data_IF_015673916720
#
_entry.id   IF_015673916720
#
_cell.length_a   1.000
_cell.length_b   1.000
_cell.length_c   1.000
_cell.angle_alpha   90.00
_cell.angle_beta   90.00
_cell.angle_gamma   90.00
#
_symmetry.space_group_name_H-M   'P 1'
#
loop_
_entity.id
_entity.type
_entity.pdbx_description
1 polymer ?
#
# COMPACT_ATOMS: atom_id res chain seq x y z
N UNK A 1 14.55 -17.17 -6.03
CA UNK A 1 14.41 -15.82 -5.70
C UNK A 1 14.20 -14.81 -7.74
N UNK A 2 15.27 -15.41 -7.94
CA UNK A 2 15.13 -14.76 -9.12
C UNK A 2 14.16 -13.65 -10.13
N UNK A 3 12.95 -14.19 -9.98
CA UNK A 3 11.47 -14.28 -10.44
C UNK A 3 11.66 -12.43 -9.51
N UNK A 4 12.00 -12.37 -7.97
CA UNK A 4 11.93 -11.04 -7.16
C UNK A 4 12.77 -10.09 -7.22
N UNK A 5 13.80 -10.59 -8.41
CA UNK A 5 15.26 -9.55 -8.55
C UNK A 5 15.08 -8.96 -9.81
N UNK A 6 13.52 -9.64 -10.50
CA UNK A 6 13.38 -9.21 -12.07
C UNK A 6 12.55 -8.37 -11.78
N UNK A 7 11.98 -7.82 -10.80
CA UNK A 7 10.16 -7.28 -10.93
C UNK A 7 11.47 -5.76 -10.85
N UNK A 8 10.44 -4.91 -11.26
CA UNK A 8 10.76 -3.32 -11.79
C UNK A 8 10.41 -2.57 -9.92
N UNK A 9 11.45 -1.72 -9.89
CA UNK A 9 11.38 -0.94 -9.13
C UNK A 9 9.76 -0.08 -8.98
N UNK A 10 9.73 0.08 -10.02
CA UNK A 10 8.32 0.91 -10.33
C UNK A 10 7.72 0.05 -11.55
N UNK A 11 6.08 0.21 -11.55
CA UNK A 11 5.69 -0.41 -12.79
C UNK A 11 5.07 1.15 -12.76
N UNK A 12 4.94 1.60 -14.44
CA UNK A 12 3.58 2.32 -15.22
C UNK A 12 3.01 1.82 -16.05
N UNK A 13 1.63 2.72 -15.55
CA UNK A 13 0.70 2.72 -16.88
C UNK A 13 0.23 4.29 -17.17
N UNK A 14 1.38 4.63 -18.46
CA UNK A 14 1.04 5.79 -18.76
C UNK A 14 -0.34 6.52 -19.61
N UNK A 15 -0.96 5.16 -20.53
CA UNK A 15 -2.34 5.20 -20.66
C UNK A 15 -3.34 5.35 -19.93
N UNK A 16 -3.60 4.65 -18.37
CA UNK A 16 -4.13 4.65 -17.61
C UNK A 16 -4.03 5.83 -15.93
N UNK A 17 -2.67 6.18 -16.23
CA UNK A 17 -2.14 7.33 -15.62
C UNK A 17 -1.78 6.69 -14.04
N UNK A 18 -1.58 5.66 -14.17
CA UNK A 18 -1.16 4.71 -12.47
C UNK A 18 0.24 4.42 -12.56
N UNK A 19 0.63 4.16 -11.58
CA UNK A 19 2.36 3.75 -10.88
C UNK A 19 2.09 2.88 -10.12
N UNK A 20 2.56 1.90 -9.57
CA UNK A 20 2.76 0.61 -8.61
C UNK A 20 4.34 0.87 -8.18
N UNK A 21 4.66 0.94 -6.97
CA UNK A 21 5.47 1.32 -6.07
C UNK A 21 5.85 0.23 -4.54
N UNK A 22 7.07 -0.38 -4.45
CA UNK A 22 6.99 -0.55 -2.64
C UNK A 22 6.45 0.38 -1.68
N UNK A 23 7.71 1.47 -1.95
CA UNK A 23 7.46 2.67 -1.11
C UNK A 23 7.03 4.30 -1.54
N UNK A 24 7.43 5.36 -1.17
CA UNK A 24 7.21 6.57 -1.19
C UNK A 24 8.09 6.60 -2.83
N UNK A 25 7.47 7.64 -3.71
CA UNK A 25 7.63 8.39 -4.78
C UNK A 25 9.28 8.94 -4.57
N UNK A 26 9.58 9.08 -2.92
CA UNK A 26 11.17 10.35 -2.68
C UNK A 26 11.93 9.38 -3.79
N UNK A 27 12.85 9.73 -4.29
CA UNK A 27 14.11 9.54 -5.21
C UNK A 27 14.71 8.49 -4.30
N UNK A 28 15.17 6.98 -4.85
CA UNK A 28 16.23 6.11 -4.59
C UNK A 28 17.42 6.93 -4.20
N UNK A 29 17.92 6.50 -2.88
CA UNK A 29 17.82 4.83 -2.12
C UNK A 29 16.55 5.29 -1.18
N UNK A 30 15.96 6.09 -0.69
CA UNK A 30 14.70 6.81 -0.01
C UNK A 30 13.52 5.71 0.18
N UNK A 31 13.53 4.88 0.94
CA UNK A 31 12.47 3.64 1.32
C UNK A 31 11.16 4.61 2.61
N UNK A 32 11.06 5.54 1.99
CA UNK A 32 10.21 6.27 2.65
C UNK A 32 8.67 5.44 3.23
N UNK A 33 8.19 6.12 4.35
CA UNK A 33 7.29 5.41 4.82
C UNK A 33 5.92 6.42 4.74
N UNK A 34 4.59 6.08 3.89
CA UNK A 34 3.84 6.89 3.97
C UNK A 34 2.51 6.53 4.90
N UNK A 35 2.98 7.26 5.83
CA UNK A 35 1.36 6.96 7.33
C UNK A 35 1.13 8.54 7.95
N UNK A 36 1.52 9.79 7.60
CA UNK A 36 0.74 11.07 7.87
C UNK A 36 0.25 11.79 6.85
N UNK A 37 0.11 12.98 6.52
CA UNK A 37 -0.26 14.25 5.80
C UNK A 37 1.40 14.45 5.07
N UNK A 38 1.99 15.01 6.48
CA UNK A 38 3.37 15.38 6.26
C UNK A 38 4.50 14.62 5.09
N UNK A 39 4.50 13.04 4.95
CA UNK A 39 5.18 11.87 4.10
C UNK A 39 4.20 11.88 2.69
N UNK A 40 3.17 12.22 2.93
CA UNK A 40 1.98 11.76 1.52
C UNK A 40 2.08 13.16 0.42
N UNK A 41 2.61 14.37 1.49
CA UNK A 41 2.84 15.91 1.15
C UNK A 41 4.33 15.49 0.07
N UNK A 42 5.06 14.93 0.88
CA UNK A 42 6.56 14.40 0.21
C UNK A 42 6.55 13.83 -0.45
N UNK A 43 5.81 12.38 -0.91
CA UNK A 43 5.34 11.80 -2.17
C UNK A 43 5.13 12.44 -3.01
N UNK A 44 3.87 13.43 -3.06
CA UNK A 44 3.56 13.73 -4.03
C UNK A 44 4.19 15.01 -4.78
N UNK A 45 5.37 15.36 -3.98
CA UNK A 45 6.31 16.30 -5.14
C UNK A 45 7.13 15.65 -5.73
N UNK A 46 6.98 13.83 -6.26
CA UNK A 46 7.60 13.00 -6.67
C UNK A 46 6.96 11.92 -7.55
N UNK A 47 5.29 12.23 -7.72
CA UNK A 47 4.55 11.43 -7.97
C UNK A 47 4.13 11.82 -9.33
N UNK A 48 4.51 11.42 -10.46
CA UNK A 48 4.51 11.90 -11.92
C UNK A 48 3.13 10.94 -12.12
N UNK A 49 2.20 10.35 -11.84
CA UNK A 49 1.07 9.51 -12.54
C UNK A 49 -0.54 9.63 -11.61
N UNK A 50 -1.57 10.12 -12.08
CA UNK A 50 -2.36 10.48 -11.15
C UNK A 50 -2.77 9.98 -10.04
N UNK A 51 -2.96 8.12 -10.20
CA UNK A 51 -2.99 7.45 -9.32
C UNK A 51 -1.51 6.92 -8.98
N UNK A 52 -0.74 6.75 -7.45
CA UNK A 52 0.05 6.02 -7.52
C UNK A 52 -0.18 4.72 -6.57
N UNK A 53 0.27 3.59 -6.40
CA UNK A 53 0.48 2.30 -5.16
C UNK A 53 1.05 1.97 -4.59
N UNK A 54 0.91 1.98 -3.12
CA UNK A 54 2.17 1.48 -2.73
C UNK A 54 1.83 0.81 -1.07
N UNK A 55 2.89 -0.27 -1.03
CA UNK A 55 2.38 -0.96 0.18
C UNK A 55 3.95 -0.47 1.46
N UNK A 56 4.86 -1.05 1.85
CA UNK A 56 5.82 -0.83 2.14
C UNK A 56 5.21 -0.15 3.74
N UNK A 57 4.57 0.24 4.29
CA UNK A 57 3.49 0.73 5.84
C UNK A 57 2.47 -0.56 6.47
N UNK A 58 2.63 -1.60 5.00
CA UNK A 58 1.60 -2.50 5.12
C UNK A 58 -0.55 -2.03 5.96
N UNK A 59 -0.37 -0.55 6.08
CA UNK A 59 -1.86 0.23 6.75
C UNK A 59 -2.33 0.36 4.94
N UNK A 60 -3.60 -0.08 5.15
CA UNK A 60 -4.25 0.52 3.77
C UNK A 60 -5.25 2.40 4.01
N UNK A 61 -4.19 3.03 3.05
CA UNK A 61 -5.05 4.36 3.17
C UNK A 61 -5.11 5.30 2.07
N UNK A 62 -5.54 6.20 1.90
CA UNK A 62 -6.36 7.30 0.71
C UNK A 62 -5.25 8.34 1.17
N UNK A 63 -4.39 9.24 0.56
CA UNK A 63 -3.80 10.19 0.56
C UNK A 63 -4.71 10.84 -1.33
N UNK A 64 -4.95 12.20 -1.16
CA UNK A 64 -5.61 12.66 -2.16
C UNK A 64 -4.75 14.11 -1.94
N UNK A 65 -4.53 14.57 -3.18
CA UNK A 65 -3.81 16.28 -2.89
C UNK A 65 -3.99 17.06 -4.49
N UNK A 66 -4.60 18.20 -4.46
CA UNK A 66 -4.83 18.74 -5.65
C UNK A 66 -3.69 20.42 -5.16
N UNK A 67 -3.15 21.06 -6.90
CA UNK A 67 -2.25 22.23 -6.69
C UNK A 67 -3.49 23.73 -5.94
N UNK A 68 -2.57 23.68 -4.20
CA UNK A 68 -2.37 24.64 -3.44
C UNK A 68 -3.49 24.09 -2.43
N UNK A 69 -3.85 22.81 -2.17
CA UNK A 69 -4.57 22.23 -1.28
C UNK A 69 -3.66 21.71 -0.53
N UNK A 70 -4.49 21.21 0.71
CA UNK A 70 -3.88 20.62 1.44
C UNK A 70 -3.85 19.06 1.32
N UNK A 71 -3.06 18.27 1.80
CA UNK A 71 -3.12 16.67 1.83
C UNK A 71 -4.32 15.83 2.77
N UNK A 72 -5.54 15.24 2.07
CA UNK A 72 -5.74 14.81 2.95
C UNK A 72 -5.69 13.72 2.92
N UNK A 73 -5.13 12.57 4.69
CA UNK A 73 -5.30 11.52 4.43
C UNK A 73 -5.86 10.85 5.42
N UNK A 74 -6.32 9.90 4.70
CA UNK A 74 -7.37 8.59 6.10
C UNK A 74 -7.09 7.20 5.62
N UNK A 75 -7.53 6.75 6.64
CA UNK A 75 -7.67 5.22 6.88
C UNK A 75 -9.56 5.01 5.66
N UNK A 76 -9.20 4.11 4.98
CA UNK A 76 -10.40 3.69 4.41
C UNK A 76 -10.68 1.88 4.21
N UNK A 77 -12.33 1.97 4.02
CA UNK A 77 -12.36 0.30 4.14
C UNK A 77 -13.54 0.43 2.62
N UNK A 78 -13.66 -0.55 2.24
CA UNK A 78 -15.06 -0.87 1.17
C UNK A 78 -14.38 -0.38 0.47
N UNK A 79 -15.58 0.63 -0.52
CA UNK A 79 -15.31 1.29 -1.83
C UNK A 79 -15.18 3.04 -2.01
N UNK A 80 -14.17 3.44 -2.32
CA UNK A 80 -13.34 4.91 -2.15
C UNK A 80 -13.35 4.99 -3.44
N UNK A 81 -14.33 6.39 -4.18
CA UNK A 81 -14.14 7.06 -5.53
C UNK A 81 -13.27 8.46 -5.30
N UNK A 82 -12.20 8.07 -5.90
CA UNK A 82 -11.02 9.02 -6.33
C UNK A 82 -11.23 10.51 -6.88
N UNK A 83 -11.26 11.52 -6.16
CA UNK A 83 -11.85 12.64 -6.94
C UNK A 83 -10.83 12.46 -8.35
N UNK A 84 -11.76 13.35 -8.94
CA UNK A 84 -11.09 13.66 -10.57
C UNK A 84 -10.05 14.42 -10.42
N UNK A 85 -9.89 15.60 -10.27
CA UNK A 85 -8.39 16.60 -10.05
C UNK A 85 -7.84 16.73 -8.79
N UNK A 86 -7.36 15.04 -8.35
CA UNK A 86 -6.40 15.29 -7.43
C UNK A 86 -5.51 14.25 -7.74
N UNK A 87 -4.19 14.21 -7.60
CA UNK A 87 -3.66 13.05 -7.45
C UNK A 87 -4.00 12.30 -6.35
N UNK A 88 -3.71 10.92 -6.38
CA UNK A 88 -3.94 10.17 -5.17
C UNK A 88 -2.90 9.28 -5.00
N UNK A 89 -2.58 9.07 -3.69
CA UNK A 89 -1.66 7.71 -3.38
C UNK A 89 -2.77 7.02 -2.40
N UNK A 90 -2.49 5.76 -2.82
CA UNK A 90 -3.32 4.27 -1.95
C UNK A 90 -2.19 3.23 -1.34
N UNK A 91 -2.52 3.46 -0.26
CA UNK A 91 -1.58 2.21 0.49
C UNK A 91 -2.27 0.91 0.18
N UNK A 92 -1.73 0.14 0.07
CA UNK A 92 -2.76 -1.48 -0.18
C UNK A 92 -2.66 -2.31 0.59
N UNK A 93 -2.38 -1.80 1.81
CA UNK A 93 -2.08 -2.82 2.58
C UNK A 93 -1.23 -3.70 2.87
N UNK A 94 -1.02 -5.27 3.38
CA UNK A 94 -0.09 -6.40 3.43
C UNK A 94 -0.87 -7.56 3.17
N UNK A 95 -0.48 -8.74 2.30
CA UNK A 95 -1.46 -9.84 1.91
C UNK A 95 -0.31 -10.87 3.31
N UNK A 96 1.03 -10.44 3.26
CA UNK A 96 1.83 -11.39 4.44
C UNK A 96 1.95 -10.77 5.75
N UNK A 97 1.83 -9.77 5.96
CA UNK A 97 1.99 -8.85 7.45
C UNK A 97 1.13 -7.21 7.87
N UNK A 98 -0.56 -7.30 7.83
CA UNK A 98 -1.07 -6.75 7.91
C UNK A 98 -0.51 -5.70 9.60
N UNK A 99 -0.90 -4.46 9.53
CA UNK A 99 -0.45 -3.38 10.43
C UNK A 99 -1.28 -2.77 10.89
N UNK A 100 -2.59 -2.56 10.54
CA UNK A 100 -3.66 -1.89 10.70
C UNK A 100 -4.77 -2.54 12.11
N UNK A 101 -4.00 -2.79 12.36
CA UNK A 101 -5.02 -4.03 13.95
C UNK A 101 -5.84 -5.25 13.01
N UNK A 102 -5.96 -5.46 11.80
CA UNK A 102 -7.34 -6.48 11.22
C UNK A 102 -6.14 -7.27 10.57
N UNK A 103 -6.64 -8.51 11.17
CA UNK A 103 -5.10 -9.87 10.74
C UNK A 103 -5.31 -10.61 9.17
N UNK A 104 -6.58 -9.78 8.29
CA UNK A 104 -6.62 -10.35 7.48
C UNK A 104 -5.87 -10.01 6.03
N UNK A 105 -5.34 -10.98 5.43
CA UNK A 105 -4.46 -10.77 4.04
C UNK A 105 -5.44 -9.29 3.27
N UNK A 106 -4.68 -8.38 2.80
CA UNK A 106 -5.12 -7.03 2.10
C UNK A 106 -5.08 -6.69 1.36
N UNK A 107 -5.20 -6.08 0.28
CA UNK A 107 -5.01 -5.61 -1.05
C UNK A 107 -6.49 -4.86 -1.46
N UNK A 108 -5.91 -4.14 -2.73
CA UNK A 108 -7.24 -3.18 -3.30
C UNK A 108 -7.71 -3.62 -5.08
N UNK A 109 -8.82 -3.37 -5.04
CA UNK A 109 -9.23 -3.52 -6.47
C UNK A 109 -9.41 -2.27 -7.26
N UNK A 110 -8.74 -1.65 -8.45
CA UNK A 110 -8.94 -0.37 -8.88
C UNK A 110 -9.40 -0.17 -10.52
N UNK A 111 -11.01 0.11 -10.09
CA UNK A 111 -11.36 0.19 -11.39
C UNK A 111 -11.27 1.57 -11.69
N UNK A 112 -10.87 1.62 -13.44
CA UNK A 112 -9.85 2.43 -14.09
C UNK A 112 -11.06 3.28 -14.86
N UNK A 113 -12.05 3.32 -14.93
CA UNK A 113 -13.29 3.70 -15.36
C UNK A 113 -13.94 4.23 -14.77
N UNK A 114 -14.39 3.92 -13.19
CA UNK A 114 -15.36 4.25 -12.38
C UNK A 114 -14.47 5.16 -11.91
N UNK A 115 -12.63 5.55 -11.99
CA UNK A 115 -11.72 5.89 -10.68
C UNK A 115 -12.25 5.52 -9.36
N UNK A 116 -12.38 4.31 -9.50
CA UNK A 116 -12.87 3.80 -7.84
C UNK A 116 -12.01 2.59 -7.16
N UNK A 117 -11.24 2.53 -5.82
CA UNK A 117 -10.76 1.43 -4.87
C UNK A 117 -11.52 1.36 -4.75
N UNK A 118 -11.09 0.06 -4.18
CA UNK A 118 -11.85 -1.32 -3.58
C UNK A 118 -10.81 -2.01 -2.47
N UNK A 119 -11.48 -1.96 -1.16
CA UNK A 119 -10.26 -2.64 -0.73
C UNK A 119 -10.52 -4.34 -0.44
N UNK A 120 -10.07 -4.92 -0.55
CA UNK A 120 -10.19 -6.42 0.04
C UNK A 120 -9.64 -7.05 1.32
N UNK A 121 -10.31 -7.63 2.24
CA UNK A 121 -10.17 -8.31 3.08
C UNK A 121 -9.86 -9.99 2.84
N UNK A 122 -9.17 -11.21 3.31
CA UNK A 122 -9.34 -12.25 3.04
C UNK A 122 -8.89 -12.36 4.05
N UNK A 123 -9.73 -13.75 4.98
CA UNK A 123 -8.94 -14.23 5.96
C UNK A 123 -8.43 -15.72 5.78
N UNK A 124 -7.40 -16.37 6.37
CA UNK A 124 -6.23 -16.68 6.04
C UNK A 124 -6.17 -17.81 6.81
N UNK A 125 -5.29 -18.57 6.65
CA UNK A 125 -4.92 -20.27 7.70
C UNK A 125 -4.00 -19.29 8.52
N UNK A 126 -3.39 -18.14 9.81
CA UNK A 126 -2.71 -17.64 9.98
C UNK A 126 -1.77 -18.74 11.10
N UNK A 127 -2.73 -19.64 11.75
CA UNK A 127 -1.91 -20.73 12.34
C UNK A 127 -0.77 -21.12 11.24
N UNK A 128 -1.00 -22.11 10.31
CA UNK A 128 -0.44 -22.50 9.38
C UNK A 128 0.89 -21.81 8.82
N UNK A 129 0.52 -20.30 8.42
CA UNK A 129 1.63 -19.29 8.20
C UNK A 129 2.62 -19.25 9.41
N UNK A 130 2.14 -18.90 10.79
CA UNK A 130 3.18 -19.24 11.89
C UNK A 130 3.90 -20.23 11.82
N UNK A 131 3.43 -21.67 12.01
CA UNK A 131 4.48 -22.84 11.79
C UNK A 131 5.15 -22.62 10.60
N UNK A 132 5.13 -21.85 9.75
CA UNK A 132 6.38 -21.76 8.78
C UNK A 132 7.15 -21.16 9.41
N UNK A 133 6.46 -19.63 9.85
CA UNK A 133 8.01 -18.53 10.45
C UNK A 133 9.01 -19.38 11.30
N UNK A 134 8.13 -20.40 12.13
CA UNK A 134 8.49 -21.05 13.66
C UNK A 134 9.86 -22.19 12.84
N UNK A 135 9.37 -23.10 11.51
CA UNK A 135 10.08 -24.36 11.23
C UNK A 135 11.30 -23.30 10.04
N UNK A 136 10.77 -22.02 9.96
CA UNK A 136 12.04 -21.44 9.28
C UNK A 136 13.16 -20.67 10.20
N UNK A 137 13.31 -20.52 11.34
CA UNK A 137 13.66 -20.48 12.81
C UNK A 137 13.85 -18.88 12.59
N UNK A 138 12.87 -18.28 11.97
CA UNK A 138 13.14 -17.07 11.99
C UNK A 138 12.34 -16.19 13.51
N UNK A 139 12.64 -15.03 13.81
CA UNK A 139 12.11 -15.07 15.12
C UNK A 139 11.03 -14.71 15.86
N UNK A 140 10.33 -15.33 16.97
CA UNK A 140 9.09 -15.66 17.15
C UNK A 140 8.34 -14.59 16.99
N UNK A 141 8.02 -13.26 17.37
CA UNK A 141 7.35 -12.41 17.49
C UNK A 141 6.80 -11.89 15.99
N UNK A 142 7.84 -12.08 14.35
CA UNK A 142 7.17 -12.48 13.32
C UNK A 142 5.60 -13.08 13.47
N UNK A 143 5.86 -14.65 13.66
CA UNK A 143 4.55 -15.51 13.78
C UNK A 143 3.38 -14.67 14.44
N UNK A 144 3.81 -14.22 15.78
CA UNK A 144 2.70 -13.63 16.84
C UNK A 144 2.10 -12.63 16.50
N UNK A 145 2.78 -11.45 15.67
CA UNK A 145 2.11 -10.65 14.88
C UNK A 145 1.20 -11.17 14.11
N UNK A 146 1.49 -11.87 13.66
CA UNK A 146 -0.18 -11.96 12.22
C UNK A 146 -1.29 -12.41 12.93
N UNK A 147 -1.82 -12.60 14.29
CA UNK A 147 -2.98 -13.15 14.74
C UNK A 147 -3.19 -11.22 15.51
N UNK A 148 -2.98 -10.14 15.66
CA UNK A 148 -2.97 -9.19 15.78
C UNK A 148 -3.25 -8.49 15.01
N UNK A 149 -2.53 -8.35 13.61
CA UNK A 149 -2.53 -7.61 12.62
C UNK A 149 -1.49 -6.11 12.76
N UNK A 150 -0.57 -6.51 13.46
CA UNK A 150 0.44 -5.70 13.83
C UNK A 150 2.39 -5.85 13.36
#
# INVERSE_FOLDING_TARGET
>A
MEWLEALPIVLESPRLHYQVRHASCQPFPSWGYVISEHSAALHFLFQNSRVCFNGHSHVPIIATHAPGEHVNLQRFGGMVTLPPDHNALVGVGSVGQPRDGDNRACGVIYDTDAHSVYLIRVSYNITAAQKRIYAAHLPDFLAERLSVGR
#
